data_IF_203113196037
#
_entry.id   IF_203113196037
#
_cell.length_a   1.000
_cell.length_b   1.000
_cell.length_c   1.000
_cell.angle_alpha   90.00
_cell.angle_beta   90.00
_cell.angle_gamma   90.00
#
_symmetry.space_group_name_H-M   'P 1'
#
loop_
_entity.id
_entity.type
_entity.pdbx_description
1 polymer ?
#
# COMPACT_ATOMS: atom_id res chain seq x y z
N UNK A 1 29.49 -27.34 29.58
CA UNK A 1 29.04 -26.13 29.77
C UNK A 1 27.97 -25.94 30.50
N UNK A 2 26.92 -25.45 31.25
CA UNK A 2 25.30 -25.64 31.54
C UNK A 2 24.71 -24.88 30.38
N UNK A 3 23.74 -25.56 30.27
CA UNK A 3 22.53 -25.17 29.30
C UNK A 3 22.50 -23.56 29.45
N UNK A 4 21.99 -23.01 30.90
CA UNK A 4 21.94 -21.58 30.53
C UNK A 4 22.94 -20.89 30.12
N UNK A 5 24.57 -21.01 30.38
CA UNK A 5 25.37 -20.51 30.28
C UNK A 5 25.90 -20.21 28.73
N UNK A 6 25.38 -21.26 27.98
CA UNK A 6 25.19 -22.01 26.48
C UNK A 6 24.48 -20.95 25.75
N UNK A 7 22.98 -21.20 26.34
CA UNK A 7 21.94 -20.04 25.94
C UNK A 7 22.16 -18.44 26.06
N UNK A 8 22.78 -17.93 26.81
CA UNK A 8 23.52 -16.79 27.06
C UNK A 8 24.39 -16.09 26.61
N UNK A 9 25.31 -17.13 25.83
CA UNK A 9 26.85 -16.50 25.36
C UNK A 9 26.08 -16.80 24.01
N UNK A 10 25.54 -17.89 23.60
CA UNK A 10 24.73 -17.82 22.18
C UNK A 10 23.49 -16.66 21.69
N UNK A 11 22.72 -16.12 22.61
CA UNK A 11 21.83 -15.16 22.60
C UNK A 11 22.45 -13.43 22.66
N UNK A 12 23.65 -13.53 23.30
CA UNK A 12 24.73 -12.74 23.61
C UNK A 12 25.36 -12.05 22.06
N UNK A 13 25.60 -12.80 20.90
CA UNK A 13 26.14 -12.78 19.42
C UNK A 13 25.07 -12.30 18.40
N UNK A 14 23.16 -12.04 19.49
CA UNK A 14 22.60 -11.95 18.24
C UNK A 14 22.18 -10.65 18.55
N UNK A 15 22.29 -9.74 16.93
CA UNK A 15 21.63 -8.34 17.53
C UNK A 15 20.19 -7.91 17.37
N UNK A 16 19.68 -8.82 16.97
CA UNK A 16 18.22 -8.64 16.97
C UNK A 16 17.45 -9.09 18.10
N UNK A 17 17.66 -8.03 19.46
CA UNK A 17 17.13 -8.23 20.86
C UNK A 17 15.91 -8.93 21.00
N UNK A 18 14.93 -8.56 19.73
CA UNK A 18 13.62 -9.43 19.50
C UNK A 18 13.21 -10.62 19.73
N UNK A 19 14.12 -11.15 18.64
CA UNK A 19 14.48 -12.57 18.37
C UNK A 19 15.08 -13.48 19.22
N UNK A 20 15.99 -12.67 20.01
CA UNK A 20 16.36 -13.12 21.19
C UNK A 20 15.81 -14.68 22.19
N UNK A 21 14.35 -14.30 22.40
CA UNK A 21 13.48 -14.85 23.21
C UNK A 21 13.20 -16.00 22.56
N UNK A 22 12.74 -15.78 21.23
CA UNK A 22 12.31 -17.11 20.44
C UNK A 22 13.73 -17.84 20.36
N UNK A 23 14.35 -17.73 19.56
CA UNK A 23 15.49 -18.45 19.17
C UNK A 23 16.02 -19.00 20.56
N UNK A 24 16.26 -18.51 21.62
CA UNK A 24 16.64 -18.68 22.95
C UNK A 24 15.56 -19.98 23.15
N UNK A 25 14.57 -20.21 23.08
CA UNK A 25 13.59 -21.11 23.47
C UNK A 25 13.88 -22.17 22.42
N UNK A 26 14.03 -21.96 20.93
CA UNK A 26 13.78 -23.17 19.77
C UNK A 26 15.01 -23.67 20.53
N UNK A 27 15.87 -23.09 20.82
CA UNK A 27 17.45 -23.87 20.76
C UNK A 27 17.21 -24.85 22.15
N UNK A 28 16.29 -23.85 23.43
CA UNK A 28 16.06 -24.51 24.15
C UNK A 28 15.58 -25.97 24.12
N UNK A 29 14.21 -26.03 22.94
CA UNK A 29 13.39 -27.24 23.14
C UNK A 29 14.21 -28.53 22.07
N UNK A 30 15.20 -27.76 21.50
CA UNK A 30 16.33 -28.83 20.79
C UNK A 30 17.13 -29.12 21.68
N UNK A 31 17.41 -28.36 22.55
CA UNK A 31 18.43 -29.30 23.53
C UNK A 31 17.86 -30.79 24.58
N UNK A 32 16.16 -30.24 24.92
CA UNK A 32 15.65 -30.70 25.64
C UNK A 32 15.10 -32.06 25.04
N UNK A 33 14.77 -32.24 23.48
CA UNK A 33 14.37 -33.11 22.83
C UNK A 33 15.49 -33.84 22.30
N UNK A 34 16.71 -33.66 21.97
CA UNK A 34 18.31 -34.29 22.32
C UNK A 34 18.21 -35.20 23.67
N UNK A 35 18.25 -34.18 24.75
CA UNK A 35 18.32 -34.94 26.14
C UNK A 35 17.79 -35.63 26.53
N UNK A 36 16.09 -35.88 25.92
CA UNK A 36 15.34 -37.26 26.07
C UNK A 36 15.83 -38.48 25.34
N UNK A 37 16.52 -38.09 23.97
CA UNK A 37 16.81 -39.01 23.00
C UNK A 37 18.44 -39.81 23.76
N UNK A 38 19.08 -39.24 24.60
CA UNK A 38 20.24 -39.69 24.70
C UNK A 38 19.85 -40.52 26.33
N UNK A 39 18.73 -39.81 27.28
CA UNK A 39 18.40 -40.54 28.49
C UNK A 39 17.35 -41.77 27.87
N UNK A 40 17.12 -42.29 26.43
CA UNK A 40 16.32 -43.36 26.02
C UNK A 40 16.83 -43.84 25.15
N UNK A 41 18.92 -44.14 25.00
CA UNK A 41 19.70 -44.43 24.85
C UNK A 41 20.19 -45.49 26.13
N UNK A 42 19.99 -44.67 27.39
CA UNK A 42 20.60 -45.44 29.04
C UNK A 42 21.47 -43.99 29.25
N UNK A 43 22.06 -43.17 28.93
CA UNK A 43 22.21 -42.06 30.10
C UNK A 43 21.88 -41.59 31.05
N UNK A 44 22.28 -41.41 31.96
CA UNK A 44 21.45 -40.47 33.09
C UNK A 44 21.32 -38.87 32.85
N UNK A 45 20.33 -38.40 33.63
CA UNK A 45 19.92 -37.39 33.38
C UNK A 45 21.11 -36.27 33.30
N UNK A 46 22.04 -35.99 34.12
CA UNK A 46 22.96 -35.22 33.98
C UNK A 46 23.84 -35.10 32.74
N UNK A 47 23.98 -36.22 32.71
CA UNK A 47 25.06 -37.02 31.08
C UNK A 47 24.46 -36.64 29.80
N UNK A 48 22.71 -36.65 29.95
CA UNK A 48 22.37 -36.63 28.68
C UNK A 48 22.04 -35.24 28.53
N UNK A 49 22.06 -34.53 29.88
CA UNK A 49 21.83 -32.67 29.33
C UNK A 49 23.67 -32.16 28.78
N UNK A 50 24.42 -32.81 29.51
CA UNK A 50 26.04 -32.22 29.27
C UNK A 50 26.41 -32.87 27.63
N UNK A 51 25.77 -33.81 27.39
CA UNK A 51 26.05 -34.59 25.59
C UNK A 51 24.83 -33.70 24.49
N UNK A 52 23.79 -33.66 25.40
CA UNK A 52 23.24 -32.35 24.61
C UNK A 52 23.43 -31.54 24.21
N UNK A 53 23.83 -30.26 25.12
CA UNK A 53 24.90 -29.56 25.21
C UNK A 53 25.87 -29.37 24.11
N UNK A 54 27.14 -30.20 24.13
CA UNK A 54 28.22 -30.62 23.66
C UNK A 54 28.32 -30.88 22.14
N UNK A 55 26.68 -31.50 21.72
CA UNK A 55 26.15 -31.73 20.29
C UNK A 55 25.66 -30.53 19.65
N UNK A 56 25.40 -29.58 20.34
CA UNK A 56 24.96 -28.43 19.86
C UNK A 56 26.52 -27.23 19.34
N UNK A 57 27.11 -27.83 19.77
CA UNK A 57 28.65 -26.98 18.88
C UNK A 57 29.14 -25.84 19.85
N UNK A 58 29.53 -24.98 19.35
CA UNK A 58 30.03 -23.74 19.85
C UNK A 58 29.25 -22.87 19.80
N UNK A 59 28.79 -22.07 20.96
CA UNK A 59 26.97 -20.97 21.49
C UNK A 59 27.85 -20.14 20.71
N UNK A 60 29.12 -19.61 20.64
CA UNK A 60 29.50 -18.44 20.03
C UNK A 60 29.18 -18.37 18.27
N UNK A 61 29.91 -19.76 17.40
CA UNK A 61 29.22 -20.11 16.08
C UNK A 61 27.68 -20.14 15.81
N UNK A 62 27.37 -20.66 16.30
CA UNK A 62 25.75 -20.84 16.09
C UNK A 62 25.21 -19.93 16.44
N UNK A 63 25.69 -18.66 17.14
CA UNK A 63 24.56 -17.58 17.79
C UNK A 63 24.85 -16.52 16.35
N UNK A 64 26.55 -16.82 16.00
CA UNK A 64 26.51 -15.74 14.80
C UNK A 64 25.63 -16.41 13.67
N UNK A 65 25.70 -17.58 13.32
CA UNK A 65 25.11 -17.79 12.13
C UNK A 65 23.06 -17.81 12.78
N UNK A 66 22.74 -17.67 13.35
CA UNK A 66 21.48 -17.73 13.98
C UNK A 66 21.06 -15.75 13.73
N UNK A 67 21.84 -15.30 13.85
CA UNK A 67 21.95 -13.44 13.55
C UNK A 67 21.76 -13.71 12.01
N UNK A 68 22.60 -13.76 11.27
CA UNK A 68 23.12 -13.90 9.84
C UNK A 68 21.46 -14.21 9.68
N UNK A 69 21.11 -15.27 9.96
CA UNK A 69 19.40 -15.78 9.52
C UNK A 69 18.00 -14.60 10.05
N UNK A 70 18.44 -14.46 11.10
CA UNK A 70 17.13 -13.96 11.58
C UNK A 70 17.55 -11.90 11.70
N UNK A 71 18.64 -11.34 11.32
CA UNK A 71 19.08 -9.92 11.21
C UNK A 71 17.90 -9.49 10.34
N UNK A 72 17.32 -8.29 10.57
CA UNK A 72 17.03 -7.70 9.10
C UNK A 72 17.68 -7.27 7.88
N UNK A 73 17.14 -7.90 7.01
CA UNK A 73 17.82 -6.96 5.34
C UNK A 73 17.31 -6.41 5.39
N UNK A 74 18.12 -5.41 4.63
CA UNK A 74 17.86 -4.19 3.93
C UNK A 74 17.76 -4.51 2.43
N UNK A 75 16.20 -4.39 1.69
CA UNK A 75 16.36 -4.60 0.60
C UNK A 75 16.49 -3.67 -0.47
N UNK A 76 18.18 -3.85 -0.78
CA UNK A 76 18.59 -2.49 -1.34
C UNK A 76 18.56 -2.86 -2.75
N UNK A 77 18.06 -4.41 -3.53
CA UNK A 77 17.88 -4.64 -4.81
C UNK A 77 16.24 -3.75 -4.68
N UNK A 78 15.75 -3.77 -4.18
CA UNK A 78 14.09 -2.76 -4.43
C UNK A 78 14.00 -1.19 -4.44
N UNK A 79 15.22 -1.07 -3.26
CA UNK A 79 15.29 0.47 -3.28
C UNK A 79 15.83 0.72 -4.55
N UNK A 80 16.83 0.47 -4.78
CA UNK A 80 17.38 0.87 -6.44
C UNK A 80 16.80 0.76 -7.53
N UNK A 81 15.71 -0.30 -6.89
CA UNK A 81 14.88 0.10 -8.45
C UNK A 81 14.14 0.77 -8.47
N UNK A 82 13.32 1.13 -7.28
CA UNK A 82 12.27 2.06 -6.67
C UNK A 82 13.14 3.05 -6.92
N UNK A 83 13.96 3.95 -6.96
CA UNK A 83 14.90 4.90 -7.29
C UNK A 83 15.32 5.13 -8.47
N UNK A 84 15.63 4.36 -9.24
CA UNK A 84 15.52 4.32 -10.81
C UNK A 84 14.73 4.87 -11.38
N UNK A 85 13.65 3.99 -11.24
CA UNK A 85 11.94 4.63 -11.43
C UNK A 85 11.44 5.87 -11.16
N UNK A 86 11.96 6.50 -9.77
CA UNK A 86 11.24 7.53 -9.93
C UNK A 86 12.28 8.83 -10.34
N UNK A 87 13.81 8.70 -10.75
CA UNK A 87 14.54 9.23 -11.55
C UNK A 87 13.79 9.40 -12.55
N UNK A 88 13.67 8.33 -13.38
CA UNK A 88 13.37 8.02 -14.98
C UNK A 88 11.94 9.12 -15.07
N UNK A 89 11.16 8.86 -13.93
CA UNK A 89 9.67 9.34 -13.93
C UNK A 89 10.08 11.21 -13.45
N UNK A 90 11.08 11.81 -12.93
CA UNK A 90 11.66 12.79 -12.80
C UNK A 90 11.69 13.69 -14.28
N UNK A 91 12.84 12.37 -14.60
CA UNK A 91 13.41 12.81 -15.91
C UNK A 91 12.11 13.32 -17.16
N UNK A 92 11.05 12.46 -17.10
CA UNK A 92 9.95 12.79 -17.71
C UNK A 92 9.21 13.59 -17.76
N UNK A 93 9.03 14.05 -16.74
CA UNK A 93 8.33 15.21 -15.95
C UNK A 93 9.30 16.71 -16.24
N UNK A 94 10.21 16.48 -16.35
CA UNK A 94 11.49 17.33 -16.99
C UNK A 94 10.92 17.58 -18.13
N UNK A 95 11.24 17.21 -19.19
CA UNK A 95 10.88 16.70 -20.39
C UNK A 95 9.97 17.41 -20.89
N UNK A 96 8.35 17.34 -20.24
CA UNK A 96 7.03 17.48 -20.58
C UNK A 96 6.71 19.18 -20.13
N UNK A 97 7.51 19.53 -18.99
CA UNK A 97 7.33 20.84 -18.09
C UNK A 97 8.04 21.81 -18.97
N UNK A 98 9.07 21.09 -19.87
CA UNK A 98 10.30 22.25 -20.35
C UNK A 98 9.04 22.88 -21.68
N UNK A 99 8.60 22.32 -22.37
CA UNK A 99 7.63 22.69 -23.49
C UNK A 99 6.65 24.17 -22.84
N UNK A 100 6.33 24.16 -21.75
CA UNK A 100 5.77 25.60 -21.35
C UNK A 100 6.85 26.55 -20.50
N UNK A 101 7.52 27.31 -20.97
CA UNK A 101 8.20 28.32 -20.79
C UNK A 101 8.06 29.17 -19.93
N UNK A 102 6.87 29.26 -18.98
CA UNK A 102 6.52 30.10 -17.78
C UNK A 102 6.85 29.38 -16.39
N UNK A 103 6.97 28.34 -16.55
CA UNK A 103 6.31 27.07 -15.25
C UNK A 103 7.79 26.18 -15.26
N UNK A 104 8.49 26.10 -16.32
CA UNK A 104 9.29 24.88 -16.29
C UNK A 104 10.39 24.79 -15.38
N UNK A 105 11.19 25.96 -14.51
CA UNK A 105 12.30 26.21 -13.80
C UNK A 105 12.00 25.61 -12.31
N UNK A 106 10.55 26.62 -12.08
CA UNK A 106 10.30 26.35 -10.31
C UNK A 106 9.71 25.43 -10.44
N UNK A 107 8.85 24.56 -11.58
CA UNK A 107 8.28 22.92 -11.34
C UNK A 107 9.31 21.94 -11.62
N UNK A 108 10.01 22.19 -12.12
CA UNK A 108 11.28 20.99 -12.10
C UNK A 108 12.06 21.37 -10.51
N UNK A 109 12.31 22.71 -10.28
CA UNK A 109 12.85 22.10 -8.44
C UNK A 109 11.69 21.49 -7.50
N UNK A 110 10.67 22.09 -7.93
CA UNK A 110 9.60 21.80 -6.93
C UNK A 110 9.49 19.80 -7.18
N UNK A 111 9.92 19.40 -8.26
CA UNK A 111 9.51 17.90 -8.50
C UNK A 111 10.76 17.18 -8.11
N UNK A 112 12.23 18.09 -8.29
CA UNK A 112 13.49 17.10 -7.37
C UNK A 112 13.20 17.48 -5.72
N UNK A 113 12.47 18.23 -5.37
CA UNK A 113 12.08 18.51 -4.03
C UNK A 113 11.38 17.36 -3.21
N UNK A 114 9.90 16.92 -4.41
CA UNK A 114 9.41 15.96 -4.09
C UNK A 114 9.88 14.84 -4.12
N UNK A 115 10.86 14.88 -5.16
CA UNK A 115 11.58 13.25 -5.13
C UNK A 115 12.28 13.06 -4.09
N UNK A 116 12.82 13.88 -3.67
CA UNK A 116 13.85 13.96 -2.30
C UNK A 116 13.26 13.25 -1.06
N UNK A 117 12.14 14.24 -1.40
CA UNK A 117 11.22 14.38 0.42
C UNK A 117 10.56 12.45 0.06
N UNK A 118 10.35 11.97 -1.15
CA UNK A 118 9.88 10.13 -1.18
C UNK A 118 10.45 9.76 -0.74
N UNK A 119 11.91 9.83 -1.27
CA UNK A 119 12.93 8.71 -1.10
C UNK A 119 13.33 8.82 0.12
N UNK A 120 13.70 9.86 0.92
CA UNK A 120 14.11 10.12 1.91
C UNK A 120 12.80 9.18 2.69
N UNK A 121 11.79 9.87 3.23
CA UNK A 121 10.92 8.85 3.73
C UNK A 121 10.89 7.16 3.62
N UNK A 122 10.85 6.68 2.25
CA UNK A 122 11.31 5.60 1.99
C UNK A 122 12.07 5.06 2.70
N UNK A 123 13.49 5.33 3.12
CA UNK A 123 14.54 5.14 3.46
C UNK A 123 14.23 4.64 4.99
N UNK A 124 13.34 6.09 5.46
CA UNK A 124 13.33 5.84 7.39
C UNK A 124 11.99 4.77 7.52
N UNK A 125 11.08 4.91 6.19
CA UNK A 125 10.33 3.67 6.37
C UNK A 125 10.94 2.32 6.57
N UNK A 126 11.87 2.14 5.83
CA UNK A 126 12.70 0.71 5.74
C UNK A 126 13.28 0.43 7.13
N UNK A 127 13.51 1.55 7.62
CA UNK A 127 14.29 1.46 9.09
C UNK A 127 13.78 1.34 10.54
N UNK A 128 11.93 2.19 10.35
CA UNK A 128 11.02 1.65 11.04
C UNK A 128 10.54 0.26 11.47
N UNK A 129 10.80 -0.04 12.70
CA UNK A 129 10.15 -1.24 13.35
C UNK A 129 8.72 -1.10 13.06
N UNK A 130 8.23 -1.96 12.30
CA UNK A 130 6.61 -2.32 11.93
C UNK A 130 5.82 -3.55 13.47
N UNK A 131 6.86 -4.09 14.15
CA UNK A 131 5.57 -4.97 14.81
C UNK A 131 5.14 -3.80 16.21
N UNK A 132 5.51 -2.51 16.26
CA UNK A 132 5.38 -0.89 16.65
C UNK A 132 3.96 -0.94 16.17
N UNK A 133 3.78 -0.84 14.50
CA UNK A 133 2.83 -0.38 14.11
C UNK A 133 1.67 -1.63 14.38
N UNK A 134 2.24 -3.32 13.86
CA UNK A 134 1.17 -4.17 14.68
C UNK A 134 0.82 -3.96 15.85
N UNK A 135 1.57 -3.53 17.03
CA UNK A 135 1.57 -3.43 18.76
C UNK A 135 0.00 -2.39 18.80
N UNK A 136 0.17 -1.59 18.13
CA UNK A 136 -0.83 0.20 17.82
C UNK A 136 -2.02 0.08 16.99
N UNK A 137 -1.46 -0.75 16.03
CA UNK A 137 -2.59 -0.78 14.95
C UNK A 137 -3.61 0.09 15.04
N UNK A 138 -5.19 -0.62 15.87
CA UNK A 138 -6.34 0.26 15.98
C UNK A 138 -5.93 1.51 16.36
N UNK A 139 -5.34 1.83 16.80
CA UNK A 139 -5.14 3.50 17.38
C UNK A 139 -4.43 4.18 16.37
N UNK A 140 -3.85 3.91 15.65
CA UNK A 140 -2.58 4.57 14.48
C UNK A 140 -3.54 4.41 13.54
N UNK A 141 -4.60 3.45 13.04
CA UNK A 141 -5.95 3.75 12.01
C UNK A 141 -6.35 4.40 12.40
N UNK A 142 -7.12 4.69 13.56
CA UNK A 142 -8.09 5.70 14.18
C UNK A 142 -7.41 7.22 14.09
N UNK A 143 -6.21 7.79 15.01
CA UNK A 143 -6.04 8.40 14.76
C UNK A 143 -5.32 8.90 13.25
N UNK A 144 -5.34 8.32 12.49
CA UNK A 144 -4.77 8.72 10.85
C UNK A 144 -6.16 8.84 10.49
N UNK A 145 -7.43 8.09 10.88
CA UNK A 145 -8.85 8.66 10.12
C UNK A 145 -8.85 9.99 10.61
N UNK A 146 -8.88 10.29 11.76
CA UNK A 146 -9.12 11.52 12.56
C UNK A 146 -7.86 12.41 11.64
N UNK A 147 -7.02 12.01 11.69
CA UNK A 147 -6.35 12.98 10.99
C UNK A 147 -6.72 13.52 9.60
N UNK A 148 -6.82 12.77 8.79
CA UNK A 148 -7.86 12.91 7.15
C UNK A 148 -9.14 13.72 7.94
N UNK A 149 -9.97 13.58 8.48
CA UNK A 149 -10.90 14.37 8.95
C UNK A 149 -10.80 15.78 9.11
N UNK A 150 -9.60 15.56 10.15
CA UNK A 150 -9.00 17.11 10.94
C UNK A 150 -8.38 17.97 9.54
N UNK A 151 -7.57 17.33 8.49
CA UNK A 151 -7.29 18.25 7.51
C UNK A 151 -7.90 18.49 6.64
N UNK A 152 -9.04 17.85 6.30
CA UNK A 152 -10.19 18.03 5.34
C UNK A 152 -10.71 19.49 5.73
N UNK A 153 -11.47 19.48 7.12
CA UNK A 153 -11.95 20.35 7.48
C UNK A 153 -11.45 21.89 7.75
N UNK A 154 -9.95 21.88 8.31
CA UNK A 154 -9.31 23.24 8.61
C UNK A 154 -8.35 23.49 7.62
N UNK A 155 -7.74 22.43 6.29
CA UNK A 155 -7.13 22.92 5.94
C UNK A 155 -7.45 22.61 4.19
N UNK A 156 -8.58 22.19 3.80
CA UNK A 156 -9.50 22.26 2.62
C UNK A 156 -9.15 23.13 2.05
N UNK A 157 -8.48 23.07 0.49
CA UNK A 157 -8.91 23.46 -0.74
C UNK A 157 -9.76 23.28 -1.49
N UNK A 158 -10.67 24.39 -1.99
CA UNK A 158 -11.63 23.96 -3.20
C UNK A 158 -11.62 24.13 -4.20
N UNK A 159 -10.83 23.25 -5.21
CA UNK A 159 -10.43 23.64 -6.80
C UNK A 159 -11.41 23.02 -7.91
N UNK A 160 -12.24 23.52 -8.14
CA UNK A 160 -13.00 22.98 -9.41
C UNK A 160 -14.36 22.34 -8.90
N UNK A 161 -14.68 23.02 -7.52
CA UNK A 161 -16.22 22.62 -7.34
C UNK A 161 -15.36 20.94 -6.25
N UNK A 162 -14.13 20.96 -6.08
CA UNK A 162 -13.95 19.56 -5.55
C UNK A 162 -13.11 20.23 -4.55
N UNK A 163 -13.60 19.44 -3.10
CA UNK A 163 -12.64 19.61 -1.76
C UNK A 163 -11.99 18.53 -1.39
N UNK A 164 -11.07 17.86 -2.44
CA UNK A 164 -9.96 17.39 -2.16
C UNK A 164 -8.32 17.35 -2.00
N UNK A 165 -7.58 18.80 -2.06
CA UNK A 165 -6.82 19.35 -1.43
C UNK A 165 -6.55 19.65 -0.45
N UNK A 166 -5.25 19.98 0.33
CA UNK A 166 -5.30 20.27 1.18
C UNK A 166 -3.92 21.33 1.34
N UNK A 167 -4.06 23.13 1.47
CA UNK A 167 -3.03 23.38 1.29
C UNK A 167 -2.27 23.90 2.80
N UNK A 168 -0.95 23.77 3.11
CA UNK A 168 -0.56 24.13 4.11
C UNK A 168 1.28 24.48 3.55
N UNK A 169 1.68 25.51 4.22
CA UNK A 169 2.90 26.54 3.87
C UNK A 169 3.65 26.22 2.58
N UNK A 170 1.97 26.59 1.49
CA UNK A 170 2.36 26.57 0.46
C UNK A 170 2.47 25.57 -0.62
N UNK A 171 2.45 24.33 0.13
CA UNK A 171 2.32 22.64 -0.58
C UNK A 171 1.11 22.14 -0.70
N UNK A 172 0.11 22.24 -2.12
CA UNK A 172 -0.92 21.63 -2.45
C UNK A 172 -0.61 19.96 -2.11
N UNK A 173 -1.15 19.10 -1.17
CA UNK A 173 -1.40 17.82 -1.19
C UNK A 173 -2.85 17.47 -1.76
N UNK A 174 -2.71 16.40 -2.24
CA UNK A 174 -4.26 15.92 -2.36
C UNK A 174 -4.96 14.67 -1.60
N UNK A 175 -5.71 15.07 -0.72
CA UNK A 175 -5.95 14.19 0.37
C UNK A 175 -6.28 13.10 0.24
N UNK A 176 -6.91 12.38 -0.91
CA UNK A 176 -7.28 11.50 -1.65
C UNK A 176 -5.96 10.92 -2.05
N UNK A 177 -5.18 11.06 -2.61
CA UNK A 177 -3.66 10.24 -2.26
C UNK A 177 -3.14 9.79 -0.94
N UNK A 178 -3.45 10.55 -0.05
CA UNK A 178 -3.25 10.42 1.28
C UNK A 178 -3.86 9.09 1.83
N UNK A 179 -5.02 8.51 1.20
CA UNK A 179 -5.85 7.52 1.43
C UNK A 179 -4.94 5.97 1.31
N UNK A 180 -4.07 5.70 0.56
CA UNK A 180 -3.07 4.86 0.12
C UNK A 180 -2.23 4.35 1.71
N UNK A 181 -1.77 5.49 2.18
CA UNK A 181 -1.13 5.26 3.90
C UNK A 181 -2.25 4.21 4.72
N UNK A 182 -3.40 4.51 4.53
CA UNK A 182 -4.70 3.80 4.88
C UNK A 182 -4.16 1.77 5.37
N UNK A 183 -4.29 1.82 3.68
CA UNK A 183 -3.46 -0.10 3.47
C UNK A 183 -2.88 -0.98 4.45
N UNK A 184 -1.68 -0.33 4.53
CA UNK A 184 -0.60 -0.64 5.47
C UNK A 184 -1.23 -0.68 7.44
N UNK A 185 -1.74 0.31 7.36
CA UNK A 185 -2.59 0.27 8.83
C UNK A 185 -3.70 -0.48 8.83
N UNK A 186 -4.23 -0.57 7.89
CA UNK A 186 -5.72 -1.64 7.75
C UNK A 186 -5.37 -3.44 8.07
N UNK A 187 -3.94 -3.54 7.24
CA UNK A 187 -3.23 -4.37 7.38
C UNK A 187 -2.92 -5.39 8.63
N UNK A 188 -2.20 -4.19 9.10
CA UNK A 188 -1.77 -3.90 10.53
C UNK A 188 -2.98 -4.42 11.61
N UNK A 189 -4.60 -3.84 11.47
CA UNK A 189 -5.80 -3.86 11.89
C UNK A 189 -6.14 -5.31 11.65
N UNK A 190 -5.88 -6.02 10.14
CA UNK A 190 -6.71 -7.28 10.21
C UNK A 190 -6.05 -8.04 10.86
N UNK A 191 -4.61 -8.48 10.82
CA UNK A 191 -3.46 -9.01 11.32
C UNK A 191 -4.41 -8.92 12.96
N UNK A 192 -3.91 -7.93 13.57
CA UNK A 192 -4.77 -7.85 15.35
C UNK A 192 -6.07 -8.57 15.52
N UNK A 193 -6.88 -8.68 14.67
CA UNK A 193 -8.21 -9.54 14.86
C UNK A 193 -7.70 -10.81 14.51
N UNK A 194 -6.77 -11.63 14.15
CA UNK A 194 -6.48 -12.70 14.17
C UNK A 194 -6.87 -13.47 15.31
N UNK A 195 -7.51 -14.78 15.07
CA UNK A 195 -7.97 -15.63 15.93
C UNK A 195 -9.28 -15.15 16.14
N UNK A 196 -10.22 -14.25 15.89
CA UNK A 196 -11.51 -13.40 16.48
C UNK A 196 -12.58 -14.61 15.44
N UNK A 197 -13.65 -14.42 16.05
CA UNK A 197 -14.60 -14.72 14.68
C UNK A 197 -15.15 -13.83 13.76
N UNK A 198 -16.34 -14.39 13.80
CA UNK A 198 -17.52 -13.35 12.66
C UNK A 198 -17.50 -11.72 13.50
N UNK A 199 -17.43 -11.26 14.47
CA UNK A 199 -16.95 -10.12 14.85
C UNK A 199 -16.31 -9.46 14.29
N UNK A 200 -14.78 -10.30 14.26
CA UNK A 200 -13.74 -9.45 13.59
C UNK A 200 -13.71 -8.91 11.98
N UNK A 201 -14.49 -9.85 11.45
CA UNK A 201 -15.28 -9.52 10.09
C UNK A 201 -15.69 -7.85 10.08
N UNK A 202 -17.07 -8.11 10.89
CA UNK A 202 -17.56 -6.91 10.63
C UNK A 202 -16.53 -5.66 11.34
N UNK A 203 -15.85 -5.79 12.43
CA UNK A 203 -15.02 -4.71 12.59
C UNK A 203 -14.12 -4.29 11.60
N UNK A 204 -13.50 -5.51 10.58
CA UNK A 204 -12.53 -5.20 9.52
C UNK A 204 -13.63 -4.29 8.59
N UNK A 205 -14.96 -4.63 8.07
CA UNK A 205 -15.50 -4.40 7.11
C UNK A 205 -16.22 -2.93 7.47
N UNK A 206 -16.31 -2.44 9.01
CA UNK A 206 -16.96 -0.89 9.43
C UNK A 206 -15.74 -0.05 9.89
N UNK A 207 -13.96 -0.61 9.10
CA UNK A 207 -12.95 -0.13 9.35
C UNK A 207 -12.71 0.81 7.76
N UNK A 208 -13.12 -0.01 6.64
CA UNK A 208 -13.24 -0.03 5.36
C UNK A 208 -14.25 0.65 4.99
N UNK A 209 -15.63 0.75 5.57
CA UNK A 209 -16.90 1.57 5.49
C UNK A 209 -16.24 2.95 6.07
N UNK A 210 -15.41 3.22 7.17
CA UNK A 210 -14.76 4.67 7.73
C UNK A 210 -14.32 5.42 6.65
N UNK A 211 -13.28 4.95 6.31
CA UNK A 211 -12.18 5.41 5.05
C UNK A 211 -12.85 5.66 3.48
N UNK A 212 -13.86 4.75 3.22
CA UNK A 212 -14.23 5.24 1.74
C UNK A 212 -15.62 5.94 2.37
N UNK A 213 -16.35 6.08 3.51
CA UNK A 213 -16.91 7.23 3.94
C UNK A 213 -16.08 8.58 3.33
N UNK A 214 -15.11 8.52 4.52
CA UNK A 214 -13.80 9.66 4.55
C UNK A 214 -14.34 10.65 2.52
N UNK A 215 -13.68 9.74 1.65
CA UNK A 215 -13.80 10.07 0.61
C UNK A 215 -14.70 9.93 0.00
N UNK A 216 -15.64 9.63 0.07
CA UNK A 216 -17.01 10.05 -0.69
C UNK A 216 -17.45 11.40 -0.33
N UNK A 217 -17.10 12.31 0.88
CA UNK A 217 -17.06 13.38 0.91
C UNK A 217 -16.08 14.11 0.63
N UNK A 218 -15.01 13.77 0.02
CA UNK A 218 -14.03 14.28 -0.87
C UNK A 218 -14.31 14.51 -2.35
N UNK A 219 -15.68 14.11 -3.05
CA UNK A 219 -15.89 13.83 -4.27
C UNK A 219 -14.99 13.21 -4.90
N UNK A 220 -14.47 12.42 -4.32
CA UNK A 220 -13.52 11.30 -5.44
C UNK A 220 -13.92 9.91 -4.96
N UNK A 221 -15.08 9.13 -6.25
CA UNK A 221 -15.36 7.94 -6.16
C UNK A 221 -14.19 6.70 -6.55
N UNK A 222 -13.55 7.91 -7.38
CA UNK A 222 -12.24 6.41 -7.87
C UNK A 222 -11.60 6.06 -6.99
N UNK A 223 -11.13 6.80 -6.27
CA UNK A 223 -10.37 6.62 -4.78
C UNK A 223 -10.90 5.91 -4.03
N UNK A 224 -12.10 6.09 -3.76
CA UNK A 224 -13.09 5.42 -2.59
C UNK A 224 -13.25 4.23 -3.31
N UNK A 225 -13.25 3.97 -4.39
CA UNK A 225 -13.84 2.42 -4.92
C UNK A 225 -11.87 1.95 -4.98
N UNK A 226 -11.25 2.38 -5.53
CA UNK A 226 -9.61 1.59 -5.46
C UNK A 226 -9.18 1.51 -3.55
N UNK A 227 -9.52 2.44 -3.60
CA UNK A 227 -8.87 2.00 -1.93
C UNK A 227 -9.80 1.07 -0.72
N UNK A 228 -11.10 0.82 -1.43
CA UNK A 228 -12.29 0.09 -1.31
C UNK A 228 -12.03 -1.38 -1.32
N UNK A 229 -12.31 -1.52 -2.75
CA UNK A 229 -11.75 -2.71 -3.34
C UNK A 229 -10.14 -3.06 -3.07
N UNK A 230 -8.70 -2.24 -2.57
CA UNK A 230 -8.16 -2.71 -2.01
C UNK A 230 -7.93 -3.36 -0.74
N UNK A 231 -8.94 -3.07 0.30
CA UNK A 231 -9.22 -3.49 1.60
C UNK A 231 -10.14 -4.38 1.47
N UNK A 232 -11.18 -4.75 0.48
CA UNK A 232 -11.79 -5.92 0.27
C UNK A 232 -10.93 -7.08 -0.24
N UNK A 233 -9.96 -6.99 -1.14
CA UNK A 233 -8.54 -7.70 -1.19
C UNK A 233 -7.92 -8.37 -0.44
N UNK A 234 -7.74 -7.64 0.63
CA UNK A 234 -6.42 -7.50 1.95
C UNK A 234 -7.62 -8.18 2.84
N UNK A 235 -8.97 -8.22 2.81
CA UNK A 235 -9.45 -8.96 3.41
C UNK A 235 -9.97 -10.62 3.56
N UNK A 236 -10.45 -10.27 1.71
CA UNK A 236 -10.36 -11.88 1.49
C UNK A 236 -9.34 -12.75 1.02
N UNK A 237 -7.80 -11.81 1.46
CA UNK A 237 -6.42 -12.79 1.60
C UNK A 237 -6.03 -12.97 3.07
N UNK A 238 -6.79 -12.62 4.09
CA UNK A 238 -6.78 -12.85 5.80
C UNK A 238 -7.86 -13.81 5.91
N UNK A 239 -9.29 -13.59 5.06
CA UNK A 239 -10.35 -15.37 5.38
C UNK A 239 -9.34 -16.19 4.75
N UNK A 240 -8.56 -16.31 3.54
CA UNK A 240 -7.85 -17.34 2.93
C UNK A 240 -6.76 -17.29 3.96
N UNK A 241 -5.99 -16.83 4.49
CA UNK A 241 -4.97 -17.49 5.23
C UNK A 241 -5.33 -18.20 6.28
N UNK A 242 -6.83 -18.38 6.69
CA UNK A 242 -7.37 -19.02 7.67
C UNK A 242 -7.05 -17.99 9.33
N UNK A 243 -6.66 -16.40 9.19
CA UNK A 243 -6.93 -15.61 10.30
C UNK A 243 -8.26 -15.41 11.42
N UNK A 244 -8.99 -16.02 10.58
CA UNK A 244 -10.27 -15.75 11.22
C UNK A 244 -11.11 -16.95 11.34
N UNK A 245 -11.58 -17.26 12.77
CA UNK A 245 -12.58 -18.57 13.04
C UNK A 245 -14.20 -18.58 12.26
N UNK A 246 -14.31 -18.39 10.78
CA UNK A 246 -15.39 -18.54 10.54
C UNK A 246 -15.80 -19.42 9.08
N UNK A 247 -16.99 -19.70 8.59
CA UNK A 247 -17.25 -20.28 7.49
C UNK A 247 -16.55 -19.52 6.35
N UNK A 248 -15.49 -19.60 5.99
CA UNK A 248 -14.29 -18.52 4.80
C UNK A 248 -15.75 -18.99 3.62
N UNK A 249 -15.78 -20.15 3.38
CA UNK A 249 -16.54 -19.67 1.37
C UNK A 249 -18.01 -18.76 1.91
N UNK A 250 -19.12 -19.21 3.07
CA UNK A 250 -19.94 -18.12 3.01
C UNK A 250 -19.65 -16.88 3.13
N UNK A 251 -18.53 -16.25 4.11
CA UNK A 251 -18.18 -14.88 3.99
C UNK A 251 -17.79 -14.21 2.81
N UNK A 252 -16.58 -15.04 1.58
CA UNK A 252 -16.13 -14.70 0.90
C UNK A 252 -17.18 -14.33 -0.29
N UNK A 253 -18.25 -15.29 -0.52
CA UNK A 253 -19.39 -15.34 -1.30
C UNK A 253 -20.42 -13.96 -0.76
N UNK A 254 -19.92 -14.00 0.32
CA UNK A 254 -21.19 -12.54 0.62
C UNK A 254 -20.33 -11.19 0.41
N UNK A 255 -19.04 -11.35 0.40
CA UNK A 255 -18.18 -10.43 0.02
C UNK A 255 -18.63 -10.21 -1.24
N UNK A 256 -18.16 -11.12 -2.28
CA UNK A 256 -17.85 -10.88 -3.59
C UNK A 256 -19.47 -10.85 -4.21
N UNK A 257 -20.26 -10.79 -3.66
CA UNK A 257 -21.66 -10.77 -3.90
C UNK A 257 -21.94 -9.00 -3.45
N UNK A 258 -21.12 -8.76 -2.77
CA UNK A 258 -21.67 -6.72 -1.85
C UNK A 258 -20.34 -6.25 -2.98
N UNK A 259 -19.36 -6.79 -3.44
CA UNK A 259 -18.96 -5.86 -4.30
C UNK A 259 -19.38 -5.63 -5.40
N UNK A 260 -19.99 -6.47 -6.21
CA UNK A 260 -20.66 -6.45 -7.32
C UNK A 260 -22.12 -5.67 -6.88
N UNK A 261 -22.90 -6.14 -6.39
CA UNK A 261 -24.08 -5.82 -5.84
C UNK A 261 -24.15 -4.10 -5.52
N UNK A 262 -23.52 -3.68 -4.71
CA UNK A 262 -23.43 -2.04 -4.16
C UNK A 262 -23.21 -1.54 -5.41
N UNK A 263 -22.08 -1.05 -6.06
CA UNK A 263 -22.05 -0.50 -7.35
C UNK A 263 -23.06 -0.52 -8.43
N UNK A 264 -23.72 -1.85 -8.42
CA UNK A 264 -24.82 -2.00 -9.32
C UNK A 264 -25.86 -1.57 -8.74
N UNK A 265 -26.45 -1.37 -7.88
CA UNK A 265 -27.44 -0.79 -6.97
C UNK A 265 -27.23 0.52 -7.06
N UNK A 266 -25.75 1.65 -6.87
CA UNK A 266 -26.10 2.52 -6.57
C UNK A 266 -25.83 3.14 -8.15
N UNK A 267 -25.99 2.64 -9.26
CA UNK A 267 -26.08 2.85 -10.34
C UNK A 267 -27.39 3.04 -10.79
N UNK A 268 -27.71 1.84 -10.56
CA UNK A 268 -28.96 1.94 -10.47
C UNK A 268 -30.22 3.26 -10.39
N UNK A 269 -29.99 3.24 -8.57
CA UNK A 269 -30.16 4.10 -7.92
C UNK A 269 -30.54 5.64 -9.05
N UNK A 270 -29.11 5.84 -9.16
CA UNK A 270 -28.73 7.20 -9.91
C UNK A 270 -29.40 7.17 -11.73
N UNK A 271 -29.42 6.22 -11.68
CA UNK A 271 -29.90 5.70 -13.30
C UNK A 271 -31.96 6.21 -13.34
N UNK A 272 -32.41 5.54 -11.95
CA UNK A 272 -33.63 6.03 -11.67
C UNK A 272 -34.31 7.06 -11.15
N UNK A 273 -33.16 7.63 -10.31
CA UNK A 273 -33.97 8.60 -9.33
C UNK A 273 -32.76 9.70 -8.97
N UNK A 274 -31.65 10.03 -10.07
CA UNK A 274 -30.82 10.84 -10.58
C UNK A 274 -30.82 12.05 -10.92
N UNK A 275 -30.34 13.39 -10.70
CA UNK A 275 -30.58 14.46 -11.77
C UNK A 275 -30.33 14.46 -13.06
N UNK A 276 -30.39 14.94 -14.11
CA UNK A 276 -30.44 14.42 -15.82
C UNK A 276 -28.88 14.42 -16.18
N UNK A 277 -28.28 15.68 -15.41
CA UNK A 277 -26.46 15.42 -15.06
C UNK A 277 -25.83 14.11 -14.75
N UNK A 278 -26.51 13.36 -13.98
CA UNK A 278 -25.81 12.21 -13.37
C UNK A 278 -26.03 11.25 -14.60
N UNK A 279 -27.68 11.24 -14.37
CA UNK A 279 -27.91 9.64 -15.80
C UNK A 279 -27.37 10.14 -16.83
N UNK A 280 -26.81 11.56 -17.51
CA UNK A 280 -26.04 11.76 -18.48
C UNK A 280 -24.64 11.40 -18.75
N UNK A 281 -24.23 11.56 -17.53
CA UNK A 281 -22.85 10.92 -17.66
C UNK A 281 -22.84 9.50 -17.16
N UNK A 282 -23.93 8.77 -16.47
CA UNK A 282 -24.00 7.57 -16.90
C UNK A 282 -23.75 6.77 -18.22
N UNK A 283 -24.91 7.50 -18.74
CA UNK A 283 -24.79 6.92 -20.54
C UNK A 283 -23.80 7.12 -21.05
N UNK A 284 -23.20 8.41 -20.60
CA UNK A 284 -21.81 8.91 -21.18
C UNK A 284 -20.79 7.75 -20.90
N UNK A 285 -20.92 6.87 -20.19
CA UNK A 285 -19.63 5.75 -19.55
C UNK A 285 -19.87 4.72 -21.06
N UNK A 286 -21.42 4.27 -21.20
CA UNK A 286 -21.78 3.02 -22.01
C UNK A 286 -21.92 3.66 -23.38
N UNK A 287 -21.42 4.41 -23.73
CA UNK A 287 -22.09 5.85 -24.65
C UNK A 287 -20.82 4.85 -26.32
N UNK A 288 -21.17 4.37 -26.68
CA UNK A 288 -20.01 3.32 -27.69
C UNK A 288 -19.85 4.77 -28.66
N UNK A 289 -20.21 5.16 -29.24
CA UNK A 289 -20.66 6.30 -30.72
C UNK A 289 -21.05 7.41 -30.55
N UNK A 290 -20.55 8.12 -29.40
CA UNK A 290 -20.68 9.76 -29.19
C UNK A 290 -19.49 10.71 -28.96
N UNK A 291 -19.01 11.12 -30.47
CA UNK A 291 -18.18 12.45 -30.08
C UNK A 291 -18.63 13.60 -29.30
N UNK A 292 -20.14 14.39 -30.03
CA UNK A 292 -20.60 15.35 -29.20
C UNK A 292 -21.05 15.37 -27.78
N UNK A 293 -20.95 13.77 -26.54
CA UNK A 293 -21.48 14.08 -25.16
C UNK A 293 -20.16 14.23 -25.13
N UNK A 294 -19.42 14.00 -25.16
CA UNK A 294 -17.61 14.10 -24.64
C UNK A 294 -16.56 14.91 -24.90
N UNK A 295 -17.15 15.62 -25.54
CA UNK A 295 -16.39 17.27 -26.51
C UNK A 295 -16.31 18.33 -25.25
N UNK A 296 -15.05 18.79 -24.83
CA UNK A 296 -14.65 18.80 -24.20
C UNK A 296 -14.63 18.95 -22.53
N UNK A 297 -14.70 17.20 -22.51
CA UNK A 297 -14.26 16.22 -21.23
C UNK A 297 -12.98 15.99 -21.18
N UNK A 298 -12.52 15.78 -19.73
CA UNK A 298 -11.37 15.48 -19.56
C UNK A 298 -11.04 13.88 -20.36
N UNK A 299 -11.99 12.89 -20.26
CA UNK A 299 -12.33 11.79 -20.50
C UNK A 299 -12.32 12.11 -21.82
N UNK A 300 -13.22 12.61 -22.94
CA UNK A 300 -13.07 12.51 -24.01
C UNK A 300 -11.79 13.05 -24.70
N UNK A 301 -10.74 13.53 -24.02
CA UNK A 301 -9.75 14.61 -24.69
C UNK A 301 -8.96 13.31 -24.03
N UNK A 302 -8.67 12.74 -23.27
CA UNK A 302 -7.98 11.16 -22.75
C UNK A 302 -8.15 9.95 -24.13
N UNK A 303 -9.42 9.58 -24.74
CA UNK A 303 -10.03 8.86 -25.79
C UNK A 303 -9.62 9.72 -26.79
N UNK A 304 -9.59 10.21 -27.35
CA UNK A 304 -8.99 10.93 -28.34
C UNK A 304 -8.02 10.94 -28.70
N UNK A 305 -6.72 10.83 -27.60
CA UNK A 305 -5.23 11.34 -27.55
C UNK A 305 -5.20 9.27 -27.62
N UNK A 306 -5.61 8.15 -27.04
CA UNK A 306 -5.44 7.50 -27.04
C UNK A 306 -6.03 6.66 -28.19
N UNK A 307 -6.92 7.22 -29.08
CA UNK A 307 -7.37 6.66 -30.40
C UNK A 307 -6.29 7.12 -31.65
N UNK A 308 -5.01 8.04 -31.29
CA UNK A 308 -4.62 8.30 -32.09
C UNK A 308 -2.91 7.82 -31.85
N UNK A 309 -2.66 7.00 -30.50
CA UNK A 309 -1.57 6.80 -30.37
C UNK A 309 -1.50 5.53 -31.26
N UNK A 310 -0.42 5.21 -31.65
CA UNK A 310 0.45 3.80 -32.47
C UNK A 310 0.95 2.61 -31.21
N UNK A 311 1.15 1.85 -31.64
CA UNK A 311 2.00 0.85 -30.86
C UNK A 311 3.28 1.41 -30.19
N UNK A 312 3.83 1.35 -31.36
CA UNK A 312 5.35 2.10 -31.06
C UNK A 312 5.23 3.37 -31.96
N UNK A 313 5.90 4.64 -31.06
CA UNK A 313 5.97 5.86 -31.94
C UNK A 313 5.01 6.92 -31.60
N UNK A 314 5.17 8.03 -32.15
CA UNK A 314 4.50 9.72 -31.45
C UNK A 314 2.88 9.80 -32.17
N UNK A 315 2.20 9.88 -31.60
CA UNK A 315 0.67 10.19 -31.67
C UNK A 315 1.13 11.79 -32.93
N UNK A 316 0.21 11.32 -33.54
CA UNK A 316 -0.23 12.86 -33.95
C UNK A 316 -0.57 14.03 -33.32
N UNK A 317 -0.47 15.25 -33.42
CA UNK A 317 -1.32 16.06 -32.53
C UNK A 317 -1.17 16.16 -30.78
N UNK A 318 -0.07 15.32 -30.29
CA UNK A 318 -0.19 15.48 -28.83
C UNK A 318 0.69 16.54 -28.39
N UNK A 319 1.06 17.38 -29.00
CA UNK A 319 1.78 18.44 -28.73
C UNK A 319 0.16 19.53 -28.63
N UNK A 320 -0.71 19.76 -29.19
CA UNK A 320 -2.50 20.42 -28.47
C UNK A 320 -2.61 19.44 -27.61
N UNK A 321 -3.03 18.36 -27.46
CA UNK A 321 -3.33 17.81 -26.37
C UNK A 321 -2.76 18.25 -24.73
N UNK A 322 -1.66 18.80 -24.83
CA UNK A 322 -0.77 19.38 -23.57
C UNK A 322 -0.86 20.65 -23.71
N UNK A 323 -0.96 21.27 -24.77
CA UNK A 323 -1.33 22.74 -24.79
C UNK A 323 -2.13 23.43 -24.25
N UNK A 324 -3.55 22.68 -24.38
CA UNK A 324 -5.10 22.75 -23.96
C UNK A 324 -4.88 23.27 -22.41
N UNK A 325 -5.61 23.96 -21.63
CA UNK A 325 -6.18 23.53 -20.66
C UNK A 325 -6.96 22.52 -19.77
N UNK A 326 -7.12 21.86 -20.38
CA UNK A 326 -8.05 20.72 -20.00
C UNK A 326 -7.67 19.50 -19.14
N UNK A 327 -6.29 19.45 -19.51
CA UNK A 327 -5.58 18.53 -18.96
C UNK A 327 -4.78 19.06 -18.07
N UNK A 328 -3.81 18.91 -16.86
CA UNK A 328 -2.83 18.87 -15.85
C UNK A 328 -2.11 18.10 -16.18
N UNK A 329 -0.68 18.39 -16.89
CA UNK A 329 0.52 17.73 -17.10
C UNK A 329 0.73 16.35 -16.41
N UNK A 330 0.44 16.77 -15.12
CA UNK A 330 1.14 16.06 -13.87
C UNK A 330 0.32 14.92 -13.72
N UNK A 331 -1.15 14.68 -13.62
CA UNK A 331 -2.01 14.15 -13.44
C UNK A 331 -2.23 12.69 -14.69
N UNK A 332 -1.62 13.23 -15.94
CA UNK A 332 -1.80 12.41 -16.80
C UNK A 332 0.13 12.35 -17.93
N UNK A 333 0.61 12.17 -16.79
CA UNK A 333 2.03 11.59 -17.68
C UNK A 333 2.09 10.03 -18.02
N UNK A 334 1.80 8.92 -17.54
CA UNK A 334 1.34 8.10 -18.46
C UNK A 334 0.50 8.35 -19.63
N UNK A 335 0.12 8.90 -19.78
CA UNK A 335 -0.80 9.15 -21.16
C UNK A 335 -0.05 10.13 -21.87
N UNK A 336 0.69 10.66 -21.66
CA UNK A 336 1.85 11.43 -22.01
C UNK A 336 3.01 10.41 -22.96
N UNK A 337 3.60 9.78 -22.10
CA UNK A 337 4.44 8.63 -22.85
C UNK A 337 4.24 7.72 -23.37
N UNK A 338 2.68 7.25 -23.54
CA UNK A 338 1.80 7.00 -24.48
C UNK A 338 1.66 7.18 -25.88
N UNK A 339 1.50 8.88 -25.97
CA UNK A 339 1.95 9.56 -26.72
C UNK A 339 3.06 10.12 -27.72
N UNK A 340 3.65 10.04 -26.85
CA UNK A 340 5.53 10.36 -27.24
C UNK A 340 6.06 9.36 -28.54
N UNK A 341 5.78 7.96 -26.96
CA UNK A 341 6.90 6.54 -27.27
C UNK A 341 5.99 5.38 -28.10
N UNK A 342 4.70 5.54 -27.62
CA UNK A 342 3.57 4.54 -28.25
C UNK A 342 3.21 3.82 -26.92
N UNK A 343 1.91 3.38 -27.06
CA UNK A 343 1.43 2.26 -26.08
C UNK A 343 2.17 1.15 -25.43
N UNK A 344 3.17 0.54 -26.34
CA UNK A 344 4.02 -0.36 -25.83
C UNK A 344 4.99 -0.01 -24.78
N UNK A 345 5.16 1.20 -24.74
CA UNK A 345 6.61 1.73 -24.00
C UNK A 345 6.13 2.28 -22.95
N UNK A 346 4.32 2.50 -22.13
CA UNK A 346 3.85 2.89 -21.37
C UNK A 346 3.73 1.64 -20.18
#
# INVERSE_FOLDING_TARGET
MERRDYLELMTGQIRCKKMCPVIAKEVEDHIEDQKQAFMAEGMTEEEAEKAAVEEMGDPVEVGVEMDQIHRPKMPWKAIFVIALMQILSGMFAAFFLKQNESYGYIAGIRQIFRLAMAFSVMILVCYMDYSWIGKHARLLAGSYLLFMVLMRHFFALQINGAVRWIGVGGFIVSLSLMSWLFLPLYGAVLYRYRGEGYGAVLKAIVWMLLIAGILITCPDLVMAGTVGLSCVFMLMLALEKGWYQVAVTKVMTGIGISVVGVPVGILAYFFFFGAEYQKSRILAMFAVNKSQMMEGTTLGAVRELLSKCMAVGRATGVEDFWTGDRISSADYMMLGIAGYCGILVM
#
